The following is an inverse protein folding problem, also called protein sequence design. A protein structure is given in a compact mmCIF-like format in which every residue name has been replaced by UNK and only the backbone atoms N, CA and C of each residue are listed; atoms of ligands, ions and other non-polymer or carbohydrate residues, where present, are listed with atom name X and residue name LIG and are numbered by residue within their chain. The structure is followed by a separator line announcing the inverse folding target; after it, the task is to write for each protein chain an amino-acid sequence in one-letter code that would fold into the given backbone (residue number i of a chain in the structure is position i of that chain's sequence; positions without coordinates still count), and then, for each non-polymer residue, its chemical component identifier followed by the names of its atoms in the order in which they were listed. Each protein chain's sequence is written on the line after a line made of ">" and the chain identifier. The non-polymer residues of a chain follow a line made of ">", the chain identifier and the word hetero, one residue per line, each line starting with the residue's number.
data_IF_415548335240
#
_entry.id   IF_415548335240
#
_cell.length_a   1.000
_cell.length_b   1.000
_cell.length_c   1.000
_cell.angle_alpha   90.00
_cell.angle_beta   90.00
_cell.angle_gamma   90.00
#
_symmetry.space_group_name_H-M   'P 1'
#
loop_
_entity.id
_entity.type
_entity.pdbx_description
1 polymer ?
#
# COMPACT_ATOMS: atom_id res chain seq x y z
N UNK A 1 14.06 -9.30 -18.87
CA UNK A 1 14.85 -8.27 -18.95
C UNK A 1 14.86 -6.97 -19.63
N UNK A 2 14.56 -6.60 -20.77
CA UNK A 2 14.20 -5.25 -21.50
C UNK A 2 13.41 -4.55 -21.56
N UNK A 3 12.12 -5.23 -20.47
CA UNK A 3 11.32 -3.97 -19.78
C UNK A 3 11.17 -3.45 -18.91
N UNK A 4 12.28 -3.54 -17.51
CA UNK A 4 12.17 -3.04 -16.36
C UNK A 4 13.26 -2.21 -16.75
N UNK A 5 14.39 -2.03 -17.89
CA UNK A 5 15.30 -0.97 -18.45
C UNK A 5 14.08 0.19 -18.58
N UNK A 6 13.01 -0.08 -19.19
CA UNK A 6 12.18 1.21 -19.66
C UNK A 6 11.43 2.12 -18.46
N UNK A 7 11.29 1.70 -17.81
CA UNK A 7 10.87 1.99 -16.39
C UNK A 7 11.56 3.10 -15.32
N UNK A 8 13.08 2.57 -15.43
CA UNK A 8 14.28 3.08 -15.06
C UNK A 8 14.54 4.61 -16.15
N UNK A 9 13.64 4.61 -17.14
CA UNK A 9 14.21 5.76 -18.03
C UNK A 9 13.18 6.99 -18.01
N UNK A 10 12.10 6.44 -17.51
CA UNK A 10 11.35 7.46 -17.22
C UNK A 10 11.21 8.70 -15.93
N UNK A 11 12.26 8.17 -15.26
CA UNK A 11 12.80 8.84 -13.93
C UNK A 11 13.54 10.25 -14.27
N UNK A 12 13.87 10.21 -15.24
CA UNK A 12 14.52 11.61 -15.57
C UNK A 12 14.18 12.96 -16.32
N UNK A 13 12.83 13.06 -16.23
CA UNK A 13 11.94 14.49 -16.56
C UNK A 13 11.89 15.36 -15.20
N UNK A 14 13.14 16.00 -15.38
CA UNK A 14 13.34 16.92 -14.41
C UNK A 14 12.63 18.22 -14.81
N UNK A 15 10.72 18.12 -14.77
CA UNK A 15 9.75 19.53 -15.20
C UNK A 15 10.35 20.64 -14.56
N UNK A 16 10.73 21.90 -14.94
CA UNK A 16 11.53 23.19 -14.42
C UNK A 16 9.62 23.58 -13.87
N UNK A 17 9.69 23.69 -12.48
CA UNK A 17 9.34 24.50 -11.49
C UNK A 17 9.24 25.84 -12.25
N UNK A 18 8.32 26.16 -12.94
CA UNK A 18 7.98 27.98 -12.88
C UNK A 18 7.35 28.18 -11.40
N UNK A 19 8.45 29.04 -10.78
CA UNK A 19 8.19 29.62 -9.60
C UNK A 19 7.82 31.36 -10.04
N UNK A 20 5.93 30.65 -10.25
CA UNK A 20 5.34 31.92 -10.19
C UNK A 20 4.90 32.36 -8.94
N UNK A 21 4.88 33.68 -8.38
CA UNK A 21 4.52 34.17 -6.87
C UNK A 21 3.30 33.84 -6.47
N UNK A 22 2.78 32.99 -6.31
CA UNK A 22 1.46 32.18 -6.09
C UNK A 22 1.39 31.82 -4.59
N UNK A 23 1.00 32.18 -3.81
CA UNK A 23 0.82 31.21 -2.42
C UNK A 23 0.67 30.05 -1.93
N UNK A 24 0.24 29.26 -3.11
CA UNK A 24 -0.01 27.59 -2.79
C UNK A 24 0.52 27.42 -4.30
N UNK A 25 2.09 26.98 -4.13
CA UNK A 25 2.63 26.39 -5.52
C UNK A 25 1.92 24.77 -5.43
N UNK A 26 1.88 24.51 -7.03
CA UNK A 26 1.75 23.05 -7.33
C UNK A 26 3.26 22.41 -6.91
N UNK A 27 2.78 21.08 -6.26
CA UNK A 27 3.70 20.09 -5.43
C UNK A 27 3.22 19.08 -6.36
N UNK A 28 4.45 18.28 -6.34
CA UNK A 28 4.09 16.68 -6.43
C UNK A 28 5.17 15.56 -5.38
N UNK A 29 4.67 14.53 -5.73
CA UNK A 29 5.58 13.40 -4.58
C UNK A 29 5.37 12.64 -5.33
N UNK A 30 6.61 11.12 -5.44
CA UNK A 30 6.67 9.85 -5.79
C UNK A 30 7.66 9.34 -4.82
N UNK A 31 6.96 8.12 -4.51
CA UNK A 31 7.14 7.31 -3.27
C UNK A 31 7.06 5.80 -3.68
N UNK A 32 8.18 5.16 -3.44
CA UNK A 32 7.90 3.64 -3.77
C UNK A 32 8.02 3.10 -2.15
N UNK A 33 6.62 3.18 -1.06
CA UNK A 33 6.98 2.71 0.01
C UNK A 33 7.68 1.54 0.50
N UNK A 34 7.21 0.39 -0.04
CA UNK A 34 7.83 -0.94 -0.74
C UNK A 34 8.12 -1.51 -1.71
N UNK A 35 9.32 -2.08 -1.92
CA UNK A 35 9.45 -2.75 -2.95
C UNK A 35 10.84 -3.67 -2.27
N UNK A 36 9.98 -4.62 -1.91
CA UNK A 36 10.31 -5.96 -0.73
C UNK A 36 10.25 -7.15 -1.25
N UNK A 37 11.27 -8.05 -1.13
CA UNK A 37 11.14 -9.50 -1.10
C UNK A 37 11.15 -10.16 0.24
N UNK A 38 10.06 -11.03 0.40
CA UNK A 38 9.49 -11.68 1.83
C UNK A 38 9.86 -13.16 1.54
N UNK A 39 10.70 -13.51 2.54
CA UNK A 39 11.26 -14.90 2.63
C UNK A 39 9.99 -16.08 3.21
N UNK A 40 9.27 -16.62 2.40
CA UNK A 40 8.43 -17.95 2.64
C UNK A 40 8.78 -18.80 3.01
N UNK A 41 8.32 -20.04 3.76
CA UNK A 41 8.35 -21.61 3.32
C UNK A 41 8.15 -22.16 2.08
N UNK A 42 7.61 -21.18 1.34
CA UNK A 42 7.30 -21.69 -0.53
C UNK A 42 8.10 -20.37 -1.29
N UNK A 43 7.54 -20.22 -2.36
CA UNK A 43 7.79 -19.44 -3.23
C UNK A 43 7.81 -17.88 -2.81
N UNK A 44 9.05 -17.34 -2.75
CA UNK A 44 9.27 -15.90 -2.64
C UNK A 44 8.70 -14.65 -3.00
N UNK A 45 7.44 -14.00 -2.76
CA UNK A 45 6.76 -13.02 -3.52
C UNK A 45 7.73 -11.90 -3.44
N UNK A 46 7.76 -11.46 -4.58
CA UNK A 46 8.23 -10.13 -4.74
C UNK A 46 6.87 -8.62 -4.85
N UNK A 47 6.69 -7.60 -3.42
CA UNK A 47 5.82 -6.81 -3.28
C UNK A 47 6.06 -5.20 -3.93
N UNK A 48 5.28 -4.71 -4.62
CA UNK A 48 5.42 -3.29 -4.38
C UNK A 48 4.55 -2.48 -4.06
N UNK A 49 4.44 -1.63 -3.05
CA UNK A 49 3.36 -0.80 -2.76
C UNK A 49 4.32 1.11 -3.29
N UNK A 50 3.64 1.35 -4.13
CA UNK A 50 3.62 3.05 -4.52
C UNK A 50 2.63 3.63 -4.30
N UNK A 51 3.31 4.96 -4.17
CA UNK A 51 2.20 6.27 -4.41
C UNK A 51 2.42 7.32 -4.81
N UNK A 52 1.84 8.25 -5.96
CA UNK A 52 2.27 9.33 -6.23
C UNK A 52 1.01 10.38 -6.43
N UNK A 53 1.14 11.32 -5.99
CA UNK A 53 0.37 12.87 -5.93
C UNK A 53 1.09 13.76 -6.45
N UNK A 54 0.21 14.67 -7.19
CA UNK A 54 0.46 15.99 -7.59
C UNK A 54 -0.54 17.24 -6.81
N UNK A 55 -0.75 18.21 -6.44
CA UNK A 55 -1.73 18.89 -6.01
C UNK A 55 -0.93 20.40 -5.62
N UNK A 56 -2.05 20.83 -4.94
CA UNK A 56 -1.87 22.19 -4.34
C UNK A 56 -1.96 21.47 -2.52
N UNK A 57 -2.03 22.48 -1.68
CA UNK A 57 -2.18 22.21 -0.39
C UNK A 57 -3.55 21.77 0.22
N UNK A 58 -4.25 22.03 -0.32
CA UNK A 58 -5.54 21.71 0.05
C UNK A 58 -6.32 20.15 -0.33
N UNK A 59 -5.61 20.26 -1.75
CA UNK A 59 -6.48 19.29 -3.34
C UNK A 59 -4.95 19.22 -3.89
N UNK A 60 -5.19 17.43 -3.85
CA UNK A 60 -4.56 16.30 -3.98
C UNK A 60 -4.92 15.49 -5.14
N UNK A 61 -4.75 15.15 -6.36
CA UNK A 61 -4.64 13.79 -7.33
C UNK A 61 -3.95 12.73 -6.59
N UNK A 62 -4.31 11.85 -6.30
CA UNK A 62 -3.19 10.72 -5.99
C UNK A 62 -3.32 9.18 -6.97
N UNK A 63 -2.38 8.81 -7.48
CA UNK A 63 -2.20 7.21 -7.92
C UNK A 63 -1.95 6.10 -6.82
N UNK A 64 -1.86 5.27 -6.59
CA UNK A 64 -2.14 4.45 -5.74
C UNK A 64 -2.04 3.33 -6.32
N UNK A 65 -0.71 1.97 -5.96
CA UNK A 65 -0.59 1.03 -6.45
C UNK A 65 -0.18 -0.18 -5.49
N UNK A 66 -0.57 -1.35 -5.62
CA UNK A 66 -0.35 -2.02 -4.65
C UNK A 66 0.07 -3.62 -5.85
N UNK A 67 1.52 -4.19 -5.65
CA UNK A 67 1.43 -5.33 -6.99
C UNK A 67 2.28 -6.68 -5.97
N UNK A 68 1.56 -7.67 -6.06
CA UNK A 68 2.62 -8.81 -5.67
C UNK A 68 3.06 -10.15 -6.81
N UNK A 69 3.78 -10.24 -6.82
CA UNK A 69 4.45 -11.11 -7.62
C UNK A 69 5.12 -12.30 -7.12
N UNK A 70 4.95 -13.47 -7.41
CA UNK A 70 5.14 -15.08 -7.38
C UNK A 70 5.79 -15.12 -8.40
N UNK A 71 6.60 -16.19 -8.16
CA UNK A 71 7.64 -16.47 -9.62
C UNK A 71 7.64 -15.83 -11.28
N UNK A 72 7.59 -14.94 -10.95
CA UNK A 72 6.77 -13.82 -12.24
C UNK A 72 5.93 -13.82 -12.42
N UNK A 73 4.78 -14.36 -12.11
CA UNK A 73 3.07 -13.65 -12.35
C UNK A 73 3.34 -13.24 -11.46
N UNK A 74 2.04 -11.72 -11.93
CA UNK A 74 1.16 -11.26 -10.66
C UNK A 74 0.07 -12.25 -10.29
N UNK A 75 0.06 -12.24 -9.22
CA UNK A 75 -0.86 -12.82 -7.90
C UNK A 75 -1.81 -11.47 -7.52
N UNK A 76 -1.34 -10.68 -6.96
CA UNK A 76 -1.83 -9.35 -6.51
C UNK A 76 -1.77 -8.46 -7.49
N UNK A 77 -3.04 -7.40 -7.38
CA UNK A 77 -2.74 -5.97 -8.22
C UNK A 77 -3.85 -5.49 -7.65
N UNK A 78 -3.47 -4.05 -7.61
CA UNK A 78 -4.31 -3.10 -7.53
C UNK A 78 -3.68 -1.57 -7.66
N UNK A 79 -4.80 -1.16 -8.49
CA UNK A 79 -4.54 0.34 -8.90
C UNK A 79 -5.74 1.17 -8.32
N UNK A 80 -5.35 2.54 -7.84
CA UNK A 80 -6.43 3.65 -7.04
C UNK A 80 -6.05 5.12 -7.61
N UNK A 81 -7.22 5.72 -8.35
CA UNK A 81 -7.01 7.38 -8.68
C UNK A 81 -8.03 7.70 -8.04
N UNK A 82 -7.63 8.60 -7.20
CA UNK A 82 -8.48 9.10 -5.85
C UNK A 82 -7.62 10.90 -5.85
N UNK A 83 -8.54 11.50 -5.60
CA UNK A 83 -8.39 12.96 -5.18
C UNK A 83 -9.04 13.32 -3.72
N UNK A 84 -8.06 14.06 -3.21
CA UNK A 84 -7.73 14.12 -1.61
C UNK A 84 -8.31 15.27 -1.35
N UNK A 85 -8.29 15.68 -0.35
CA UNK A 85 -9.00 16.71 0.32
C UNK A 85 -8.49 17.13 1.50
N UNK A 86 -7.73 18.21 1.84
CA UNK A 86 -7.56 18.26 3.24
C UNK A 86 -8.43 19.02 4.32
N UNK A 87 -8.90 18.25 5.19
CA UNK A 87 -10.40 18.36 6.06
C UNK A 87 -9.88 18.84 7.45
N UNK A 88 -8.99 18.26 7.93
CA UNK A 88 -7.98 19.42 9.24
C UNK A 88 -6.33 19.05 8.58
N UNK A 89 -5.79 19.63 9.65
CA UNK A 89 -4.59 20.14 9.54
C UNK A 89 -3.31 18.53 9.52
N UNK A 90 -4.09 17.49 9.91
CA UNK A 90 -3.52 15.95 9.92
C UNK A 90 -4.49 15.35 8.73
N UNK A 91 -5.51 15.44 8.69
CA UNK A 91 -6.77 14.41 7.89
C UNK A 91 -6.80 15.21 6.72
N UNK A 92 -6.45 14.54 5.30
CA UNK A 92 -7.44 14.06 4.54
C UNK A 92 -8.50 13.06 4.18
N UNK A 93 -9.44 13.69 3.55
CA UNK A 93 -10.76 12.97 2.89
C UNK A 93 -10.10 13.02 1.29
N UNK A 94 -10.20 10.98 0.91
CA UNK A 94 -10.49 10.71 -0.27
C UNK A 94 -11.52 10.33 -0.84
N UNK A 95 -11.45 10.73 -2.65
CA UNK A 95 -12.59 10.01 -2.72
C UNK A 95 -12.39 9.37 -4.14
N UNK A 96 -12.56 8.62 -4.93
CA UNK A 96 -12.18 7.88 -6.37
C UNK A 96 -12.77 6.51 -6.33
N UNK A 97 -11.50 5.70 -7.24
CA UNK A 97 -11.89 4.46 -8.10
C UNK A 97 -10.62 3.58 -7.61
N UNK A 98 -10.94 2.62 -7.64
CA UNK A 98 -9.71 1.16 -7.00
C UNK A 98 -10.45 0.54 -8.39
N UNK A 99 -9.29 -0.36 -8.82
CA UNK A 99 -9.67 -1.59 -9.09
C UNK A 99 -8.40 -2.40 -9.32
N UNK A 100 -9.01 -3.19 -8.67
CA UNK A 100 -8.51 -4.88 -8.43
C UNK A 100 -8.09 -5.66 -9.61
N UNK A 101 -6.82 -5.72 -10.50
CA UNK A 101 -6.56 -6.53 -12.03
C UNK A 101 -6.26 -8.50 -11.03
N UNK A 102 -5.89 -8.13 -10.04
CA UNK A 102 -5.71 -9.64 -9.61
C UNK A 102 -6.27 -9.90 -8.17
N UNK A 103 -6.15 -11.18 -7.75
CA UNK A 103 -6.57 -12.19 -8.47
C UNK A 103 -7.80 -11.95 -9.70
N UNK A 104 -8.14 -12.87 -10.39
CA UNK A 104 -9.25 -12.81 -11.18
C UNK A 104 -10.51 -13.39 -10.67
N UNK A 105 -11.54 -12.60 -11.03
CA UNK A 105 -11.74 -11.59 -11.96
C UNK A 105 -11.69 -10.30 -11.43
N UNK A 106 -11.17 -9.47 -12.34
CA UNK A 106 -11.51 -7.84 -12.15
C UNK A 106 -12.30 -7.43 -11.33
N UNK A 107 -12.16 -6.65 -10.51
CA UNK A 107 -13.05 -5.97 -9.15
C UNK A 107 -13.19 -4.22 -9.19
N UNK A 108 -14.15 -3.22 -9.62
CA UNK A 108 -14.15 -2.09 -9.42
C UNK A 108 -14.55 -1.66 -8.45
N UNK A 109 -13.94 -0.87 -7.98
CA UNK A 109 -14.67 -0.08 -6.58
C UNK A 109 -15.09 1.59 -6.68
N UNK A 110 -15.96 1.89 -5.86
CA UNK A 110 -15.62 3.39 -5.60
C UNK A 110 -15.29 3.49 -3.94
N UNK A 111 -14.06 3.99 -4.03
CA UNK A 111 -13.10 4.40 -2.62
C UNK A 111 -14.10 5.67 -2.08
N UNK A 112 -13.57 5.17 -1.02
CA UNK A 112 -14.02 6.73 0.26
C UNK A 112 -12.61 6.60 1.33
N UNK A 113 -11.96 7.08 1.75
CA UNK A 113 -10.85 7.10 2.88
C UNK A 113 -10.24 8.22 3.74
N UNK A 114 -9.90 7.65 4.30
CA UNK A 114 -9.04 8.84 5.57
C UNK A 114 -7.73 8.80 5.51
N UNK A 115 -6.98 9.51 5.05
CA UNK A 115 -5.36 8.97 5.40
C UNK A 115 -4.77 10.64 6.26
N UNK A 116 -4.33 10.27 7.11
CA UNK A 116 -3.64 11.41 7.90
C UNK A 116 -2.98 10.74 9.20
N UNK A 117 -2.28 11.83 10.16
CA UNK A 117 -1.88 11.11 11.40
C UNK A 117 -2.73 11.43 13.06
N UNK A 118 -3.21 10.18 13.62
CA UNK A 118 -3.46 10.20 14.67
C UNK A 118 -2.55 10.73 15.48
N UNK A 119 -2.83 10.75 16.94
CA UNK A 119 -2.47 10.94 18.14
C UNK A 119 -1.17 10.33 17.93
N UNK A 120 -0.16 10.65 18.78
CA UNK A 120 1.16 10.31 18.45
C UNK A 120 2.07 9.66 17.45
N UNK A 121 1.63 10.15 16.60
CA UNK A 121 1.72 10.51 15.16
C UNK A 121 2.01 9.18 14.48
N UNK A 122 1.07 8.48 14.36
CA UNK A 122 0.62 7.47 13.68
C UNK A 122 0.10 8.08 12.70
N UNK A 123 0.68 7.12 11.54
CA UNK A 123 -0.25 7.14 10.02
C UNK A 123 -0.82 6.07 10.11
N UNK A 124 -2.07 6.95 10.10
CA UNK A 124 -3.89 5.87 9.10
C UNK A 124 -4.05 5.98 7.69
N UNK A 125 -3.87 5.01 7.59
CA UNK A 125 -5.07 5.24 5.93
C UNK A 125 -6.50 4.06 6.44
N UNK A 126 -7.13 4.85 6.03
CA UNK A 126 -8.77 3.77 6.85
C UNK A 126 -9.66 4.30 5.36
N UNK A 127 -9.83 3.22 4.73
CA UNK A 127 -10.73 3.16 3.47
C UNK A 127 -11.71 2.12 2.82
N UNK A 128 -12.73 2.80 2.32
CA UNK A 128 -14.23 1.90 2.61
C UNK A 128 -14.14 1.89 0.58
N UNK A 129 -14.44 0.53 0.55
CA UNK A 129 -14.36 0.38 -0.92
C UNK A 129 -15.62 -0.06 -1.64
N UNK A 130 -16.64 0.36 -2.17
CA UNK A 130 -18.31 -0.04 -2.36
C UNK A 130 -17.75 -0.33 -4.09
N UNK A 131 -17.76 -1.90 -4.28
CA UNK A 131 -18.30 -2.38 -5.43
C UNK A 131 -19.46 -3.28 -5.83
N UNK A 132 -19.48 -3.64 -7.01
CA UNK A 132 -20.78 -4.17 -7.90
C UNK A 132 -21.40 -4.77 -6.81
N UNK A 133 -22.55 -5.55 -7.22
CA UNK A 133 -23.16 -6.31 -6.37
C UNK A 133 -23.60 -6.29 -5.24
N UNK A 134 -23.30 -5.26 -4.74
CA UNK A 134 -23.28 -4.26 -2.98
C UNK A 134 -21.69 -4.74 -1.97
N UNK A 135 -21.17 -5.24 -3.04
CA UNK A 135 -19.83 -5.77 -2.04
C UNK A 135 -19.79 -4.23 -1.63
N UNK A 136 -18.75 -4.39 -0.17
CA UNK A 136 -18.26 -3.56 1.13
C UNK A 136 -17.92 -3.71 1.59
N UNK A 137 -16.34 -2.98 0.89
CA UNK A 137 -14.98 -3.70 1.67
C UNK A 137 -14.41 -2.72 2.67
N UNK A 138 -13.31 -3.03 3.82
CA UNK A 138 -12.92 -1.78 4.70
C UNK A 138 -11.57 -2.49 5.10
N UNK A 139 -10.61 -1.68 5.03
CA UNK A 139 -9.01 -1.36 5.13
C UNK A 139 -8.57 -0.71 5.83
N UNK A 140 -8.18 -0.96 6.98
CA UNK A 140 -7.42 -0.55 7.55
C UNK A 140 -5.82 -0.59 7.84
N UNK A 141 -4.92 0.68 7.43
CA UNK A 141 -3.53 0.50 7.73
C UNK A 141 -3.14 1.25 8.42
N UNK A 142 -2.30 1.12 9.54
CA UNK A 142 -1.80 2.24 10.32
C UNK A 142 -0.17 1.80 10.96
N UNK A 143 0.93 3.02 10.18
CA UNK A 143 2.38 2.90 10.86
C UNK A 143 2.81 3.85 11.70
N UNK A 144 3.79 3.72 12.29
CA UNK A 144 4.37 4.40 13.43
C UNK A 144 5.71 4.71 13.02
N UNK A 145 6.46 5.50 12.76
CA UNK A 145 8.01 5.71 12.84
C UNK A 145 8.99 6.27 13.91
N UNK A 146 9.54 5.38 14.26
CA UNK A 146 10.09 5.29 15.45
C UNK A 146 11.68 5.47 15.26
N UNK A 147 12.44 6.87 15.51
CA UNK A 147 13.62 6.99 15.13
C UNK A 147 14.49 6.92 16.19
N UNK A 148 15.17 5.27 16.29
CA UNK A 148 15.93 5.23 16.77
C UNK A 148 17.74 6.44 16.81
N UNK A 149 17.79 6.39 15.90
CA UNK A 149 18.91 7.69 15.61
C UNK A 149 18.56 8.66 14.57
N UNK A 150 19.40 9.29 14.09
CA UNK A 150 19.22 10.24 13.06
C UNK A 150 19.00 9.18 11.28
N UNK A 151 19.71 7.85 11.40
CA UNK A 151 19.62 6.86 10.26
C UNK A 151 19.15 5.75 10.50
N UNK A 152 18.42 5.25 12.08
CA UNK A 152 17.90 4.23 11.97
C UNK A 152 16.64 4.52 12.21
N UNK A 153 15.10 3.92 11.60
CA UNK A 153 14.18 4.34 11.73
C UNK A 153 13.24 2.68 11.92
N UNK A 154 12.68 2.38 13.20
CA UNK A 154 12.28 1.18 13.27
C UNK A 154 10.72 1.74 13.00
N UNK A 155 9.89 0.92 12.20
CA UNK A 155 8.72 1.15 11.64
C UNK A 155 7.75 -0.18 12.02
N UNK A 156 6.96 -0.39 13.14
CA UNK A 156 6.10 -1.27 13.01
C UNK A 156 4.83 -0.89 12.51
N UNK A 157 4.13 -1.71 12.30
CA UNK A 157 3.23 -2.00 10.36
C UNK A 157 1.79 -3.04 11.05
N UNK A 158 0.66 -2.24 10.72
CA UNK A 158 -0.68 -2.98 11.32
C UNK A 158 -1.39 -2.43 10.15
N UNK A 159 -1.97 -4.16 9.41
CA UNK A 159 -3.21 -4.06 8.61
C UNK A 159 -4.12 -4.57 8.78
N UNK A 160 -5.27 -4.38 7.96
CA UNK A 160 -6.55 -5.30 8.52
C UNK A 160 -7.26 -5.22 7.49
N UNK A 161 -8.01 -6.02 6.73
CA UNK A 161 -9.31 -6.15 5.57
C UNK A 161 -10.45 -6.52 6.34
N UNK A 162 -11.43 -6.10 5.37
CA UNK A 162 -12.64 -6.70 6.02
C UNK A 162 -13.57 -6.69 4.82
N UNK A 163 -14.44 -7.98 4.61
CA UNK A 163 -14.97 -7.88 3.74
C UNK A 163 -16.87 -8.31 4.03
N UNK A 164 -17.97 -7.52 3.63
CA UNK A 164 -19.08 -7.61 3.55
C UNK A 164 -19.52 -8.94 3.00
N UNK A 165 -18.82 -9.69 2.23
CA UNK A 165 -19.58 -10.69 1.49
C UNK A 165 -18.72 -11.86 0.82
N UNK A 166 -18.82 -12.71 0.50
CA UNK A 166 -17.79 -14.01 0.17
C UNK A 166 -17.64 -13.56 -1.06
N UNK A 167 -16.40 -13.53 -1.75
CA UNK A 167 -16.08 -13.98 -3.04
C UNK A 167 -15.26 -15.00 -3.36
N UNK A 168 -15.93 -16.21 -3.40
CA UNK A 168 -15.14 -17.44 -3.45
C UNK A 168 -14.25 -17.50 -5.24
N UNK A 169 -14.64 -16.94 -5.91
CA UNK A 169 -13.88 -16.58 -7.52
C UNK A 169 -12.59 -16.10 -6.89
N UNK A 170 -12.27 -15.60 -6.18
CA UNK A 170 -10.49 -14.94 -5.19
C UNK A 170 -10.72 -15.30 -3.62
N UNK A 171 -11.08 -16.13 -3.55
CA UNK A 171 -10.57 -17.16 -2.04
C UNK A 171 -10.42 -16.29 -0.82
N UNK A 172 -11.59 -15.21 -0.67
CA UNK A 172 -12.16 -14.27 0.00
C UNK A 172 -13.41 -14.28 0.94
N UNK A 173 -13.52 -14.71 2.01
CA UNK A 173 -14.35 -14.42 2.85
C UNK A 173 -15.08 -13.59 3.75
N UNK A 174 -16.49 -13.45 4.26
CA UNK A 174 -16.70 -12.30 4.80
C UNK A 174 -16.41 -12.58 6.29
N UNK A 175 -16.75 -11.10 6.37
CA UNK A 175 -16.05 -10.39 8.08
C UNK A 175 -14.51 -10.06 8.00
N UNK A 176 -13.97 -10.86 9.14
CA UNK A 176 -12.14 -10.05 9.48
C UNK A 176 -11.50 -10.91 8.17
N UNK A 177 -11.00 -10.77 7.17
CA UNK A 177 -10.24 -11.21 6.33
C UNK A 177 -9.01 -12.04 7.06
N UNK A 178 -8.14 -10.67 6.77
CA UNK A 178 -6.90 -10.99 7.74
C UNK A 178 -6.32 -9.36 8.13
N UNK A 179 -5.44 -9.83 9.11
CA UNK A 179 -4.83 -9.09 10.02
C UNK A 179 -2.91 -9.27 9.33
N UNK A 180 -2.35 -8.45 9.01
CA UNK A 180 -0.98 -8.63 9.24
C UNK A 180 -0.29 -7.09 9.98
N UNK A 181 0.67 -7.88 10.47
CA UNK A 181 1.76 -7.04 11.32
C UNK A 181 3.01 -6.94 10.87
N UNK A 182 3.94 -5.80 10.72
CA UNK A 182 4.88 -5.80 10.12
C UNK A 182 5.79 -5.14 11.53
N UNK A 183 7.13 -5.50 11.16
CA UNK A 183 7.83 -4.74 12.08
C UNK A 183 9.27 -4.39 10.89
N UNK A 184 9.64 -3.36 10.44
CA UNK A 184 10.83 -3.10 9.54
C UNK A 184 12.00 -2.10 10.20
N UNK A 185 13.26 -2.32 10.04
CA UNK A 185 14.42 -2.00 10.28
C UNK A 185 15.03 -0.96 9.08
N UNK A 186 14.83 0.19 9.28
CA UNK A 186 15.09 1.00 8.07
C UNK A 186 16.56 1.93 8.55
N UNK A 187 17.44 2.05 7.24
CA UNK A 187 18.41 2.53 7.21
C UNK A 187 18.52 3.85 6.45
N UNK A 188 18.17 5.01 6.77
CA UNK A 188 18.52 5.95 5.60
C UNK A 188 19.63 6.32 5.51
N UNK A 189 20.29 5.79 4.13
CA UNK A 189 21.55 5.95 3.62
C UNK A 189 21.39 7.64 3.30
N UNK A 190 20.58 7.94 2.61
CA UNK A 190 19.71 8.89 2.40
C UNK A 190 18.05 9.17 2.91
N UNK A 191 17.84 10.56 2.81
CA UNK A 191 16.60 10.64 3.07
C UNK A 191 15.76 10.28 2.27
N UNK A 192 16.00 10.03 0.97
CA UNK A 192 14.99 9.73 -0.44
C UNK A 192 15.70 8.01 -0.70
N UNK A 193 16.28 7.80 -0.14
CA UNK A 193 16.37 6.40 0.26
C UNK A 193 17.09 5.72 1.15
N UNK A 194 16.24 4.46 1.44
CA UNK A 194 16.60 3.68 2.35
C UNK A 194 16.03 1.93 2.39
N UNK A 195 17.67 1.09 2.26
CA UNK A 195 16.96 -0.39 2.37
C UNK A 195 16.67 -0.82 3.98
N UNK A 196 15.78 -1.82 4.04
CA UNK A 196 15.47 -1.70 5.20
C UNK A 196 15.38 -3.61 5.35
N UNK A 197 15.45 -4.40 6.56
CA UNK A 197 15.19 -5.82 6.85
C UNK A 197 14.12 -5.72 7.89
N UNK A 198 13.41 -6.15 7.81
CA UNK A 198 11.97 -6.36 9.08
C UNK A 198 10.99 -8.03 8.74
N UNK A 199 10.56 -8.39 10.04
CA UNK A 199 9.53 -9.24 9.85
C UNK A 199 7.87 -9.06 9.77
N UNK A 200 7.29 -9.91 8.80
CA UNK A 200 6.20 -9.64 8.71
C UNK A 200 5.19 -10.84 8.65
N UNK A 201 3.89 -10.47 9.80
CA UNK A 201 3.05 -12.25 10.41
C UNK A 201 1.73 -11.32 9.45
N UNK A 202 1.69 -12.25 8.68
CA UNK A 202 -0.12 -12.68 8.34
C UNK A 202 -1.35 -13.18 8.90
N UNK A 203 -2.06 -13.42 9.30
CA UNK A 203 -2.95 -14.31 9.37
C UNK A 203 -4.14 -13.96 8.72
N UNK A 204 -5.13 -15.11 8.16
CA UNK A 204 -5.96 -14.83 7.60
C UNK A 204 -7.49 -15.19 8.84
N UNK A 205 -8.62 -15.06 8.67
CA UNK A 205 -9.50 -15.78 10.03
C UNK A 205 -11.04 -15.89 8.61
N UNK A 206 -11.81 -16.36 9.67
CA UNK A 206 -13.16 -16.83 9.17
C UNK A 206 -13.36 -17.62 7.97
N UNK A 207 -13.86 -17.02 6.57
CA UNK A 207 -14.02 -18.04 5.44
C UNK A 207 -13.13 -17.83 4.80
N UNK A 208 -12.23 -16.50 4.72
CA UNK A 208 -11.02 -16.46 4.05
C UNK A 208 -10.13 -17.78 4.31
N UNK A 209 -10.25 -17.56 5.88
CA UNK A 209 -9.53 -18.77 6.39
C UNK A 209 -9.17 -20.10 5.77
N UNK A 210 -10.72 -20.71 5.46
CA UNK A 210 -11.44 -21.95 5.10
C UNK A 210 -10.86 -22.26 3.67
N UNK A 211 -11.06 -21.13 3.00
CA UNK A 211 -10.61 -21.23 1.20
C UNK A 211 -9.19 -21.41 1.36
N UNK A 212 -8.40 -20.90 2.14
CA UNK A 212 -6.98 -21.15 2.07
C UNK A 212 -6.54 -22.95 2.55
N UNK A 213 -7.13 -22.94 3.63
CA UNK A 213 -7.19 -24.02 3.92
C UNK A 213 -7.29 -25.49 3.14
N UNK A 214 -8.34 -25.17 2.26
CA UNK A 214 -8.71 -26.11 1.36
C UNK A 214 -7.93 -26.17 -0.09
N UNK A 215 -7.18 -25.26 -0.26
CA UNK A 215 -6.51 -24.92 -1.34
C UNK A 215 -4.37 -25.50 -0.55
N UNK A 216 -4.99 -25.87 0.49
CA UNK A 216 -3.41 -26.57 1.00
C UNK A 216 -2.58 -25.50 1.14
N UNK A 217 -2.90 -24.31 1.74
CA UNK A 217 -1.71 -23.32 2.10
C UNK A 217 -2.27 -23.22 3.83
N UNK A 218 -1.01 -22.22 4.20
CA UNK A 218 -1.24 -22.16 5.89
C UNK A 218 -1.99 -21.05 5.79
N UNK A 219 -2.99 -20.55 6.48
CA UNK A 219 -3.95 -19.58 7.34
C UNK A 219 -3.35 -18.78 8.29
N UNK A 220 -1.69 -18.68 8.37
CA UNK A 220 -0.93 -18.03 9.10
C UNK A 220 1.01 -18.16 8.87
N UNK A 221 1.22 -17.08 8.35
CA UNK A 221 2.57 -16.89 7.91
C UNK A 221 3.52 -16.54 8.09
N UNK A 222 4.51 -16.41 8.91
CA UNK A 222 5.76 -15.21 9.67
C UNK A 222 6.90 -15.10 8.58
N UNK A 223 7.39 -14.35 7.50
CA UNK A 223 8.11 -14.02 6.16
C UNK A 223 8.85 -13.01 6.64
N UNK A 224 10.31 -13.15 6.75
CA UNK A 224 11.65 -12.05 6.88
C UNK A 224 11.46 -11.37 5.55
N UNK A 225 11.63 -9.90 5.75
CA UNK A 225 11.63 -8.87 4.60
C UNK A 225 12.79 -8.48 4.17
N UNK A 226 13.22 -8.20 3.01
CA UNK A 226 14.23 -7.44 2.50
C UNK A 226 13.52 -6.30 1.80
N UNK A 227 14.36 -5.04 1.63
CA UNK A 227 13.70 -4.30 0.68
C UNK A 227 14.17 -2.95 0.98
N UNK A 228 13.52 -1.84 0.16
CA UNK A 228 14.11 -0.39 -0.13
C UNK A 228 12.84 0.38 -0.29
N UNK A 229 12.64 1.52 0.24
CA UNK A 229 12.43 3.02 0.45
C UNK A 229 12.83 4.20 -0.59
N UNK A 230 11.80 4.53 -1.35
CA UNK A 230 12.17 5.77 -2.09
C UNK A 230 11.61 6.69 -2.25
N UNK A 231 11.83 7.70 -1.86
CA UNK A 231 10.55 9.02 -2.80
C UNK A 231 11.64 9.97 -3.40
N UNK A 232 10.86 10.84 -4.20
CA UNK A 232 11.35 11.61 -4.79
C UNK A 232 9.89 13.35 -5.13
#
# INVERSE_FOLDING_TARGET
>A
MKRIILFLLAMGLSLPILAGGKDDPLVYKVMIDKLETRITNGPNPLVLEADAWIGYDLHKFWFKTDVEWVEGETEEGEIQLLYSRAISPFWDFQAGWRRDIKPKPDRDYLTLAFKGLAPYLFEVDAGLFIGESGRINGRLNAEYEYMLNQKWVLTPEFSMNLYSKDDAERSIGSGLSDISLGLRLRYEVRREFAPYIGVNWKKQFGDTANFTESEGEDISDTQMVFGIRAWL
#
